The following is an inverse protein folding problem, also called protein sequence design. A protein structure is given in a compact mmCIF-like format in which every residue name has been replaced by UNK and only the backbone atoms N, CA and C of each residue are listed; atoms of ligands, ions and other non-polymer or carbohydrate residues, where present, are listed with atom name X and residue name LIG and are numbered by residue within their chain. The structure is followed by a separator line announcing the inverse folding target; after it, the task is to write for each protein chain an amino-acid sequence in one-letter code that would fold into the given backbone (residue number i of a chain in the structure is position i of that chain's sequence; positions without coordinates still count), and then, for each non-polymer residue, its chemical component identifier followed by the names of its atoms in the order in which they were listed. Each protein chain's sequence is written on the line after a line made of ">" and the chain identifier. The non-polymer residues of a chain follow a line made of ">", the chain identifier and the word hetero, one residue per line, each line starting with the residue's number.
data_IF_935359142013
#
_entry.id   IF_935359142013
#
_cell.length_a   1.000
_cell.length_b   1.000
_cell.length_c   1.000
_cell.angle_alpha   90.00
_cell.angle_beta   90.00
_cell.angle_gamma   90.00
#
_symmetry.space_group_name_H-M   'P 1'
#
loop_
_entity.id
_entity.type
_entity.pdbx_description
1 polymer ?
#
# COMPACT_ATOMS: atom_id res chain seq x y z
N UNK A 1 22.72 -26.59 -6.87
CA UNK A 1 21.58 -26.52 -6.24
C UNK A 1 20.94 -25.31 -6.92
N UNK A 2 20.15 -25.15 -8.00
CA UNK A 2 19.56 -24.28 -9.11
C UNK A 2 19.29 -22.80 -7.90
N UNK A 3 19.84 -21.91 -8.32
CA UNK A 3 19.74 -20.10 -7.78
C UNK A 3 18.51 -20.16 -7.38
N UNK A 4 18.39 -19.62 -6.10
CA UNK A 4 17.15 -18.79 -5.71
C UNK A 4 16.61 -17.72 -6.63
N UNK A 5 15.74 -17.53 -7.39
CA UNK A 5 15.27 -16.33 -7.82
C UNK A 5 13.74 -15.94 -6.30
N UNK A 6 14.27 -14.30 -6.42
CA UNK A 6 13.68 -13.92 -5.44
C UNK A 6 13.30 -12.35 -6.08
N UNK A 7 12.10 -11.82 -5.22
CA UNK A 7 11.79 -10.40 -5.85
C UNK A 7 12.03 -9.69 -4.57
N UNK A 8 12.35 -8.35 -4.58
CA UNK A 8 12.05 -7.07 -3.53
C UNK A 8 10.72 -6.57 -3.06
N UNK A 9 10.48 -6.53 -2.60
CA UNK A 9 8.79 -5.73 -2.61
C UNK A 9 8.77 -4.19 -1.98
N UNK A 10 10.50 -3.45 -1.95
CA UNK A 10 10.10 -1.67 -1.60
C UNK A 10 10.26 -1.48 -3.31
N UNK A 11 10.61 -2.01 -4.58
CA UNK A 11 10.64 -1.39 -5.82
C UNK A 11 9.81 -1.73 -6.51
N UNK A 12 8.87 -0.29 -7.02
CA UNK A 12 8.33 -0.94 -8.74
C UNK A 12 8.64 -0.38 -9.77
N UNK A 13 8.80 -1.29 -11.01
CA UNK A 13 8.51 -3.02 -11.02
C UNK A 13 9.73 -3.48 -9.64
N UNK A 14 9.08 -4.53 -9.30
CA UNK A 14 9.97 -5.50 -7.95
C UNK A 14 11.61 -5.58 -9.00
N UNK A 15 12.42 -5.59 -7.60
CA UNK A 15 13.68 -5.59 -8.31
C UNK A 15 14.20 -7.17 -7.93
N UNK A 16 14.67 -7.88 -9.21
CA UNK A 16 14.96 -9.51 -9.22
C UNK A 16 16.24 -9.65 -8.64
N UNK A 17 16.54 -10.25 -7.58
CA UNK A 17 17.42 -10.91 -6.60
C UNK A 17 17.66 -12.00 -6.92
N UNK A 18 19.18 -12.94 -7.15
CA UNK A 18 19.48 -14.17 -7.31
C UNK A 18 20.00 -14.62 -6.23
N UNK A 19 19.93 -15.55 -5.80
CA UNK A 19 20.39 -16.58 -4.21
C UNK A 19 21.57 -17.01 -4.47
N UNK A 20 22.77 -16.87 -4.65
CA UNK A 20 23.80 -17.66 -5.45
C UNK A 20 24.98 -18.60 -4.31
N UNK A 21 25.59 -19.77 -4.29
CA UNK A 21 26.30 -19.96 -3.69
C UNK A 21 27.80 -19.11 -4.19
N UNK A 22 28.44 -19.41 -3.59
CA UNK A 22 29.85 -18.10 -4.00
C UNK A 22 30.69 -18.54 -4.72
N UNK A 23 30.51 -20.05 -5.12
CA UNK A 23 31.38 -20.88 -5.81
C UNK A 23 30.37 -21.39 -7.08
N UNK A 24 29.47 -20.49 -7.20
CA UNK A 24 28.66 -20.72 -8.65
C UNK A 24 28.59 -19.94 -9.57
N UNK A 25 29.45 -20.36 -11.05
CA UNK A 25 29.84 -19.66 -12.06
C UNK A 25 29.09 -20.24 -13.19
N UNK A 26 27.84 -20.40 -12.94
CA UNK A 26 26.44 -19.96 -13.74
C UNK A 26 26.61 -18.44 -14.58
N UNK A 27 26.23 -18.57 -15.73
CA UNK A 27 25.77 -17.53 -16.49
C UNK A 27 24.50 -16.77 -15.58
N UNK A 28 24.92 -14.94 -14.97
CA UNK A 28 24.14 -14.76 -14.61
C UNK A 28 23.30 -13.24 -15.24
N UNK A 29 21.70 -13.36 -15.08
CA UNK A 29 21.24 -12.63 -16.15
C UNK A 29 21.67 -11.03 -15.88
N UNK A 30 21.94 -10.50 -16.47
CA UNK A 30 22.12 -8.93 -16.55
C UNK A 30 21.47 -8.16 -15.65
N UNK A 31 20.21 -8.40 -15.29
CA UNK A 31 19.28 -7.37 -15.03
C UNK A 31 18.88 -7.79 -13.88
N UNK A 32 19.52 -8.72 -12.94
CA UNK A 32 19.50 -9.40 -11.90
C UNK A 32 20.96 -8.55 -10.49
N UNK A 33 20.63 -8.45 -9.54
CA UNK A 33 21.71 -8.21 -8.26
C UNK A 33 21.84 -9.61 -7.57
N UNK A 34 22.84 -10.04 -7.08
CA UNK A 34 23.04 -11.26 -6.40
C UNK A 34 23.16 -11.14 -5.36
N UNK A 35 22.97 -12.36 -4.34
CA UNK A 35 22.83 -12.05 -3.13
C UNK A 35 23.52 -13.62 -2.77
N UNK A 36 24.80 -13.59 -1.98
CA UNK A 36 25.98 -14.66 -1.37
C UNK A 36 24.71 -15.84 -0.15
N UNK A 37 24.03 -16.72 -0.64
CA UNK A 37 23.66 -17.60 0.50
C UNK A 37 23.81 -17.04 1.88
N UNK A 38 25.00 -17.30 2.13
CA UNK A 38 25.72 -16.96 3.61
C UNK A 38 24.99 -15.61 4.07
N UNK A 39 24.31 -14.82 3.28
CA UNK A 39 23.88 -13.69 3.59
C UNK A 39 22.34 -13.72 3.82
N UNK A 40 21.90 -15.34 3.71
CA UNK A 40 20.38 -15.31 3.74
C UNK A 40 20.39 -15.84 5.09
N UNK A 41 18.82 -15.48 6.17
CA UNK A 41 18.68 -15.98 7.40
C UNK A 41 18.06 -16.64 7.56
N UNK A 42 17.83 -18.55 7.41
CA UNK A 42 17.19 -19.41 7.37
C UNK A 42 16.19 -19.61 8.32
N UNK A 43 14.58 -19.72 8.14
CA UNK A 43 13.55 -19.77 8.81
C UNK A 43 12.85 -20.83 8.72
N UNK A 44 12.45 -21.23 9.56
CA UNK A 44 11.81 -23.02 9.81
C UNK A 44 10.89 -22.80 8.36
N UNK A 45 9.55 -21.98 8.84
CA UNK A 45 9.28 -21.80 7.39
C UNK A 45 9.23 -21.80 6.05
N UNK A 46 10.60 -21.23 5.63
CA UNK A 46 11.33 -21.31 4.57
C UNK A 46 12.04 -22.59 4.19
N UNK A 47 12.65 -23.16 4.75
CA UNK A 47 12.68 -24.30 4.71
C UNK A 47 11.83 -25.75 4.79
N UNK A 48 10.82 -25.29 5.16
CA UNK A 48 9.49 -26.00 5.01
C UNK A 48 8.97 -25.92 3.72
N UNK A 49 9.19 -24.90 2.73
CA UNK A 49 8.23 -24.46 1.68
C UNK A 49 9.47 -25.44 0.48
N UNK A 50 9.32 -26.67 0.50
CA UNK A 50 10.01 -27.42 -0.70
C UNK A 50 8.66 -27.02 -1.78
N UNK A 51 9.79 -26.86 -2.90
CA UNK A 51 9.27 -26.97 -4.10
C UNK A 51 8.70 -25.89 -5.07
N UNK A 52 9.26 -24.77 -4.16
CA UNK A 52 8.54 -22.61 -5.03
C UNK A 52 9.81 -22.70 -5.92
N UNK A 53 9.71 -22.37 -7.28
CA UNK A 53 10.54 -21.99 -7.72
C UNK A 53 11.00 -20.18 -7.94
N UNK A 54 9.80 -19.66 -7.29
CA UNK A 54 10.14 -17.90 -6.54
C UNK A 54 9.59 -17.89 -5.70
N UNK A 55 10.23 -17.05 -4.49
CA UNK A 55 10.12 -16.28 -3.17
C UNK A 55 10.19 -14.78 -3.48
N UNK A 56 9.67 -14.35 -2.34
CA UNK A 56 9.47 -12.72 -2.19
C UNK A 56 10.62 -12.90 -1.07
N UNK A 57 11.54 -11.51 -0.59
CA UNK A 57 12.16 -10.98 0.36
C UNK A 57 11.02 -10.59 1.27
N UNK A 58 11.10 -11.44 2.38
CA UNK A 58 10.62 -10.82 3.41
C UNK A 58 10.69 -9.54 4.24
N UNK A 59 10.68 -8.98 3.42
CA UNK A 59 10.70 -6.59 4.01
C UNK A 59 10.83 -6.84 5.09
N UNK A 60 9.71 -7.15 5.86
CA UNK A 60 9.02 -6.91 6.91
C UNK A 60 10.04 -7.53 8.34
N UNK A 61 10.78 -9.12 8.14
CA UNK A 61 11.36 -9.43 8.89
C UNK A 61 12.83 -8.78 9.17
N UNK A 62 13.65 -8.04 7.45
CA UNK A 62 14.68 -7.29 8.00
C UNK A 62 14.49 -5.97 8.81
N UNK A 63 13.58 -5.64 8.82
CA UNK A 63 12.85 -4.70 9.98
C UNK A 63 12.59 -4.72 11.33
N UNK A 64 12.53 -6.06 11.84
CA UNK A 64 12.25 -6.93 13.13
C UNK A 64 10.47 -6.75 12.81
N UNK A 65 9.95 -6.31 11.88
CA UNK A 65 8.38 -6.12 11.74
C UNK A 65 7.68 -7.87 11.22
N UNK A 66 8.20 -8.52 10.99
CA UNK A 66 7.53 -9.94 10.19
C UNK A 66 6.60 -10.50 11.92
N UNK A 67 5.96 -10.80 11.60
CA UNK A 67 5.09 -11.56 12.35
C UNK A 67 5.10 -12.96 12.20
N UNK A 68 5.80 -13.53 11.07
CA UNK A 68 5.55 -14.97 10.56
C UNK A 68 4.31 -15.21 9.95
N UNK A 69 4.00 -16.91 9.64
CA UNK A 69 3.13 -17.06 9.32
C UNK A 69 2.32 -17.67 10.16
N UNK A 70 2.45 -18.36 11.37
CA UNK A 70 2.10 -19.36 12.26
C UNK A 70 2.05 -18.25 13.80
N UNK A 71 1.22 -18.22 14.49
CA UNK A 71 0.98 -17.72 16.38
C UNK A 71 2.16 -16.37 16.03
N UNK A 72 2.35 -15.73 15.17
CA UNK A 72 3.09 -14.33 15.41
C UNK A 72 4.50 -14.23 15.52
N UNK A 73 5.21 -15.83 15.11
CA UNK A 73 6.26 -15.90 15.27
C UNK A 73 7.04 -15.61 13.97
N UNK A 74 8.57 -14.77 14.27
CA UNK A 74 9.09 -14.49 12.80
C UNK A 74 9.47 -15.85 12.32
N UNK A 75 9.88 -16.79 13.03
CA UNK A 75 10.74 -18.13 12.41
C UNK A 75 9.80 -18.92 11.27
N UNK A 76 8.70 -18.74 11.98
CA UNK A 76 7.72 -19.44 10.83
C UNK A 76 7.46 -18.92 9.55
N UNK A 77 8.10 -17.41 8.87
CA UNK A 77 7.79 -17.01 7.60
C UNK A 77 8.35 -17.86 6.71
N UNK A 78 7.52 -18.13 5.87
CA UNK A 78 7.82 -18.53 4.25
C UNK A 78 8.66 -17.66 3.44
N UNK A 79 9.01 -16.35 3.76
CA UNK A 79 10.25 -15.82 2.70
C UNK A 79 11.42 -15.93 3.04
N UNK A 80 12.11 -15.44 1.91
CA UNK A 80 13.47 -14.93 2.09
C UNK A 80 14.10 -14.15 2.89
N UNK A 81 14.65 -14.38 4.10
CA UNK A 81 15.59 -13.49 5.09
C UNK A 81 16.86 -13.11 4.05
N UNK A 82 16.88 -11.71 4.19
CA UNK A 82 18.31 -11.33 3.41
C UNK A 82 18.85 -10.83 4.55
N UNK A 83 19.80 -10.61 5.23
CA UNK A 83 20.76 -9.84 6.47
C UNK A 83 20.16 -8.24 5.81
N UNK A 84 19.95 -7.50 7.05
CA UNK A 84 20.21 -5.95 6.78
C UNK A 84 20.72 -5.04 6.11
N UNK A 85 22.17 -5.17 6.42
CA UNK A 85 22.89 -4.51 6.03
C UNK A 85 23.13 -4.74 4.03
N UNK A 86 23.28 -6.04 4.28
CA UNK A 86 23.20 -6.87 2.77
C UNK A 86 22.08 -5.93 1.79
N UNK A 87 20.99 -5.97 2.42
CA UNK A 87 19.67 -5.01 1.70
C UNK A 87 19.91 -3.82 1.83
N UNK A 88 20.54 -3.24 2.38
CA UNK A 88 20.19 -1.73 2.48
C UNK A 88 21.69 -1.28 1.48
N UNK A 89 22.65 -2.08 1.75
CA UNK A 89 23.47 -1.67 0.19
C UNK A 89 22.97 -2.30 -0.75
N UNK A 90 22.40 -2.83 -1.52
CA UNK A 90 21.95 -3.30 -2.34
C UNK A 90 20.95 -2.12 -2.79
N UNK A 91 20.07 -1.69 -2.04
CA UNK A 91 18.96 -0.69 -2.24
C UNK A 91 19.96 0.55 -2.95
N UNK A 92 20.85 1.25 -2.40
CA UNK A 92 21.98 2.10 -3.08
C UNK A 92 21.96 1.80 -4.60
N UNK A 93 21.93 0.62 -5.24
CA UNK A 93 21.84 0.46 -6.25
C UNK A 93 20.98 0.43 -7.59
N UNK A 94 20.04 -0.17 -6.76
CA UNK A 94 18.27 -0.21 -7.53
C UNK A 94 18.43 0.84 -8.46
N UNK A 95 18.06 0.16 -9.42
CA UNK A 95 17.44 1.29 -10.99
C UNK A 95 16.30 2.06 -10.02
N UNK A 96 15.30 0.60 -9.68
CA UNK A 96 13.95 0.78 -10.06
C UNK A 96 13.42 1.70 -9.11
N UNK A 97 12.67 2.74 -8.73
CA UNK A 97 12.03 3.32 -7.48
C UNK A 97 11.19 2.60 -6.48
N UNK A 98 11.34 3.36 -5.35
CA UNK A 98 10.56 2.65 -3.87
C UNK A 98 8.93 2.78 -4.66
N UNK A 99 8.19 1.76 -4.59
CA UNK A 99 6.74 1.78 -4.69
C UNK A 99 6.24 2.86 -3.79
N UNK A 100 5.34 3.61 -4.48
CA UNK A 100 3.94 4.64 -3.99
C UNK A 100 4.05 4.45 -2.52
N UNK A 101 3.10 2.87 -2.22
CA UNK A 101 2.75 2.71 -1.08
C UNK A 101 3.26 1.60 -0.89
N UNK A 102 3.72 1.75 0.23
CA UNK A 102 3.83 0.13 1.25
C UNK A 102 2.47 -0.05 1.73
N UNK A 103 1.96 0.62 2.21
CA UNK A 103 0.53 0.13 3.21
C UNK A 103 -0.20 -1.00 1.97
N UNK A 104 -0.40 -1.93 2.20
CA UNK A 104 -1.19 -2.90 1.06
C UNK A 104 -3.18 -2.48 1.19
N UNK A 105 -3.40 -2.16 2.88
CA UNK A 105 -4.07 -2.14 3.63
C UNK A 105 -4.27 -0.74 4.26
N UNK A 106 -5.37 0.20 3.93
CA UNK A 106 -5.64 0.85 4.82
C UNK A 106 -6.72 0.95 5.81
N UNK A 107 -6.58 1.38 7.07
CA UNK A 107 -7.78 1.36 8.30
C UNK A 107 -8.09 2.49 8.05
N UNK A 108 -9.23 2.55 7.80
CA UNK A 108 -10.07 3.94 8.08
C UNK A 108 -11.21 4.19 8.85
N UNK A 109 -10.57 4.71 10.58
CA UNK A 109 -11.14 5.00 11.29
C UNK A 109 -12.78 5.38 11.11
N UNK A 110 -14.05 4.73 11.46
CA UNK A 110 -15.59 5.68 11.40
C UNK A 110 -15.90 6.95 12.46
N UNK A 111 -16.38 7.72 11.89
CA UNK A 111 -17.14 8.95 12.72
C UNK A 111 -17.88 8.33 13.70
N UNK A 112 -18.28 9.55 14.66
CA UNK A 112 -18.97 9.38 15.28
C UNK A 112 -20.73 8.92 14.47
N UNK A 113 -20.72 9.76 13.66
CA UNK A 113 -21.97 9.80 12.50
C UNK A 113 -22.03 8.80 11.97
N UNK A 114 -21.27 8.22 11.41
CA UNK A 114 -21.03 6.96 10.63
C UNK A 114 -21.50 5.94 11.24
N UNK A 115 -21.00 5.83 13.07
CA UNK A 115 -21.21 4.69 13.50
C UNK A 115 -22.75 4.67 14.00
N UNK A 116 -22.77 5.82 14.27
CA UNK A 116 -24.52 6.01 14.58
C UNK A 116 -25.54 5.43 13.74
N UNK A 117 -25.45 6.12 12.34
CA UNK A 117 -26.27 5.37 11.68
C UNK A 117 -26.25 4.12 11.26
N UNK A 118 -25.06 3.12 11.08
CA UNK A 118 -24.82 1.95 11.06
C UNK A 118 -25.40 1.19 12.49
N UNK A 119 -25.45 1.42 13.44
CA UNK A 119 -26.27 1.17 14.71
C UNK A 119 -27.65 1.79 15.00
N UNK A 120 -28.17 2.47 13.83
CA UNK A 120 -29.84 2.52 13.92
C UNK A 120 -30.07 1.46 13.12
N UNK A 121 -29.45 1.59 12.05
CA UNK A 121 -29.94 0.69 10.85
C UNK A 121 -30.10 -0.79 11.13
N UNK A 122 -29.03 -0.86 12.01
CA UNK A 122 -29.12 -2.83 12.95
C UNK A 122 -29.60 -2.67 13.77
N UNK A 123 -29.80 -1.59 14.88
CA UNK A 123 -30.77 -2.01 15.61
C UNK A 123 -29.70 -2.52 16.74
N UNK A 124 -28.35 -2.20 16.87
CA UNK A 124 -27.44 -2.87 17.73
C UNK A 124 -26.29 -1.76 17.76
N UNK A 125 -25.81 -1.47 18.64
CA UNK A 125 -24.29 -0.87 18.72
C UNK A 125 -23.36 -1.49 18.18
N UNK A 126 -23.07 -1.27 16.87
CA UNK A 126 -21.32 -1.30 16.49
C UNK A 126 -20.12 -0.52 17.18
N UNK A 127 -19.17 -1.82 17.43
CA UNK A 127 -17.80 -2.15 18.13
C UNK A 127 -17.26 -1.71 17.21
N UNK A 128 -17.55 -1.56 15.55
CA UNK A 128 -16.54 -1.76 14.69
C UNK A 128 -15.97 -0.38 14.77
N UNK A 129 -14.63 0.23 14.78
CA UNK A 129 -13.96 1.71 15.24
C UNK A 129 -13.36 2.05 14.11
N UNK A 130 -13.12 0.90 12.76
CA UNK A 130 -12.64 1.09 11.49
C UNK A 130 -12.88 0.35 10.29
N UNK A 131 -12.97 0.59 9.04
CA UNK A 131 -12.82 0.47 7.87
C UNK A 131 -11.67 -0.47 7.31
N UNK A 132 -11.48 -1.62 6.77
CA UNK A 132 -10.13 -2.27 5.90
C UNK A 132 -10.47 -1.68 4.05
N UNK A 133 -9.76 -1.75 3.95
CA UNK A 133 -9.21 -1.10 2.30
C UNK A 133 -8.39 -1.35 1.40
N UNK A 134 -8.25 -2.39 0.44
CA UNK A 134 -7.18 -2.38 -0.57
C UNK A 134 -6.67 -0.86 -0.62
N UNK A 135 -5.30 -0.66 -0.84
CA UNK A 135 -4.57 0.51 -1.09
C UNK A 135 -5.29 0.99 -2.81
N UNK A 136 -5.56 -0.32 -3.83
CA UNK A 136 -6.21 0.37 -5.16
C UNK A 136 -7.37 0.85 -4.45
N UNK A 137 -8.38 0.34 -4.05
CA UNK A 137 -9.71 0.74 -4.08
C UNK A 137 -9.95 2.36 -3.00
N UNK A 138 -8.67 2.69 -2.56
CA UNK A 138 -8.37 4.27 -2.07
C UNK A 138 -8.14 5.06 -3.38
N UNK A 139 -8.56 6.48 -2.89
CA UNK A 139 -8.53 7.54 -3.55
C UNK A 139 -7.44 7.71 -2.68
N UNK A 140 -6.68 9.01 -3.88
CA UNK A 140 -4.86 9.77 -3.66
C UNK A 140 -5.83 11.13 -2.66
N UNK A 141 -5.32 11.20 -1.57
CA UNK A 141 -5.55 12.46 -0.64
C UNK A 141 -4.28 12.77 0.28
N UNK A 142 -4.34 13.88 0.72
CA UNK A 142 -3.80 14.17 1.75
C UNK A 142 -3.65 13.40 2.83
N UNK A 143 -4.99 13.24 3.24
CA UNK A 143 -4.90 11.77 4.71
C UNK A 143 -4.30 10.53 3.81
N UNK A 144 -4.68 9.77 3.14
CA UNK A 144 -3.84 9.20 2.55
C UNK A 144 -2.20 9.01 2.21
N UNK A 145 -1.37 10.00 2.10
CA UNK A 145 -0.07 10.57 2.11
C UNK A 145 0.28 10.73 3.63
N UNK A 146 -0.66 11.46 4.65
CA UNK A 146 0.22 11.21 5.78
C UNK A 146 -0.05 9.61 6.45
N UNK A 147 -1.26 9.28 6.17
CA UNK A 147 -1.41 7.81 6.39
C UNK A 147 0.04 6.53 5.81
N UNK A 148 0.21 6.80 4.98
CA UNK A 148 1.68 6.19 4.42
C UNK A 148 3.02 7.29 4.71
N UNK A 149 2.59 8.00 4.97
CA UNK A 149 4.26 8.93 5.55
C UNK A 149 4.47 8.24 7.27
N UNK A 150 3.46 7.92 8.32
CA UNK A 150 3.48 7.43 9.32
C UNK A 150 3.62 5.80 9.25
N UNK A 151 3.09 5.24 8.41
CA UNK A 151 3.26 4.02 8.00
C UNK A 151 5.17 3.89 7.48
N UNK A 152 5.68 4.54 6.73
CA UNK A 152 6.90 4.34 6.56
C UNK A 152 7.94 4.63 7.99
N UNK A 153 7.69 5.65 8.82
CA UNK A 153 8.16 6.44 9.72
C UNK A 153 8.51 4.95 10.47
N UNK A 154 7.19 4.19 10.75
CA UNK A 154 6.87 3.11 12.06
C UNK A 154 8.08 1.84 11.40
N UNK A 155 7.87 1.02 10.02
CA UNK A 155 8.49 0.60 9.05
C UNK A 155 10.03 0.67 9.41
N UNK A 156 10.20 1.66 9.02
CA UNK A 156 11.88 1.87 8.76
C UNK A 156 12.74 2.43 10.05
N UNK A 157 11.93 2.61 10.93
CA UNK A 157 12.07 2.99 12.59
C UNK A 157 11.94 1.92 13.55
N UNK A 158 13.66 1.35 13.55
CA UNK A 158 13.64 0.04 14.51
C UNK A 158 13.43 0.98 15.84
N UNK A 159 13.40 1.76 16.30
CA UNK A 159 14.14 2.54 17.75
C UNK A 159 12.64 2.68 18.34
N UNK A 160 11.31 2.50 17.79
CA UNK A 160 10.29 2.63 17.86
C UNK A 160 9.62 1.05 18.22
N UNK A 161 9.04 0.98 19.55
CA UNK A 161 7.97 0.02 19.82
C UNK A 161 6.25 0.26 19.22
N UNK A 162 6.22 1.54 18.75
CA UNK A 162 5.06 1.86 18.59
C UNK A 162 4.11 0.90 17.44
N UNK A 163 3.22 0.31 17.35
CA UNK A 163 2.26 -0.59 16.45
C UNK A 163 1.85 0.41 15.57
N UNK A 164 1.86 0.13 14.39
CA UNK A 164 1.34 0.71 13.06
C UNK A 164 -0.22 1.41 13.63
N UNK A 165 -1.40 0.56 14.50
CA UNK A 165 -1.95 0.66 14.83
C UNK A 165 -2.64 2.48 15.19
N UNK A 166 -1.22 2.66 15.65
CA UNK A 166 -1.59 4.27 15.79
C UNK A 166 -1.81 5.62 15.15
N UNK A 167 -1.58 5.01 13.97
CA UNK A 167 -1.93 5.87 12.71
C UNK A 167 -3.38 6.40 12.44
N UNK A 168 -3.95 6.46 13.14
CA UNK A 168 -5.34 6.74 13.09
C UNK A 168 -5.50 8.18 11.99
N UNK A 169 -6.43 7.30 11.29
CA UNK A 169 -7.03 8.54 10.27
C UNK A 169 -8.55 8.00 9.85
N UNK A 170 -9.04 9.32 9.53
CA UNK A 170 -10.40 9.13 9.48
C UNK A 170 -10.78 8.38 8.40
N UNK A 171 -12.40 8.03 7.95
CA UNK A 171 -12.63 7.92 6.61
C UNK A 171 -13.47 9.59 6.28
N UNK A 172 -13.22 9.73 5.23
CA UNK A 172 -14.10 11.00 5.00
C UNK A 172 -15.67 10.61 4.26
N UNK A 173 -16.43 11.05 5.36
CA UNK A 173 -17.89 10.99 5.08
C UNK A 173 -18.42 10.86 4.41
N UNK A 174 -18.35 12.64 3.52
CA UNK A 174 -19.06 12.95 2.15
C UNK A 174 -18.34 12.18 1.10
N UNK A 175 -17.52 11.53 0.84
CA UNK A 175 -16.97 10.72 0.27
C UNK A 175 -17.80 9.46 -0.05
N UNK A 176 -17.51 8.74 1.13
CA UNK A 176 -18.37 7.23 1.79
C UNK A 176 -19.66 7.41 1.24
N UNK A 177 -20.40 8.23 2.12
CA UNK A 177 -22.07 8.51 1.38
C UNK A 177 -22.38 9.09 0.28
N UNK A 178 -21.40 10.17 -0.24
CA UNK A 178 -21.93 10.65 -1.67
C UNK A 178 -21.00 10.75 -2.83
N UNK A 179 -19.62 9.55 -2.22
CA UNK A 179 -19.02 9.39 -3.92
C UNK A 179 -18.21 10.51 -4.35
N UNK A 180 -18.21 11.78 -3.51
CA UNK A 180 -17.60 13.06 -3.63
C UNK A 180 -17.53 13.49 -2.47
N UNK A 181 -15.74 14.68 -2.43
CA UNK A 181 -15.57 15.37 -1.49
C UNK A 181 -15.38 16.53 -1.74
N UNK A 182 -15.52 17.84 -1.16
CA UNK A 182 -15.44 19.53 -1.61
C UNK A 182 -13.87 19.62 -1.52
N UNK A 183 -13.51 18.57 -0.71
CA UNK A 183 -12.03 18.78 -0.69
C UNK A 183 -10.90 18.18 -1.79
N UNK A 184 -11.50 17.32 -2.46
CA UNK A 184 -10.65 17.03 -3.50
C UNK A 184 -9.66 16.02 -2.88
N UNK A 185 -8.26 15.95 -3.68
CA UNK A 185 -7.06 15.30 -3.09
C UNK A 185 -6.52 16.23 -2.11
N UNK A 186 -6.91 17.08 -1.15
CA UNK A 186 -6.43 17.91 -0.79
C UNK A 186 -6.93 17.35 0.90
N UNK A 187 -8.32 16.57 1.01
CA UNK A 187 -8.85 16.05 1.91
C UNK A 187 -8.27 15.07 3.16
N UNK A 188 -8.01 15.46 3.87
CA UNK A 188 -7.39 15.00 5.25
C UNK A 188 -8.02 13.79 5.44
N UNK A 189 -9.20 12.90 5.16
CA UNK A 189 -9.98 11.69 5.17
C UNK A 189 -9.56 11.34 4.07
N UNK A 190 -9.26 9.58 4.44
CA UNK A 190 -9.67 8.26 3.24
C UNK A 190 -10.77 8.44 2.73
N UNK A 191 -10.06 8.64 0.88
CA UNK A 191 -11.58 8.79 0.22
C UNK A 191 -11.80 7.25 -0.19
N UNK A 192 -12.39 6.56 0.67
CA UNK A 192 -12.71 5.22 -0.41
C UNK A 192 -14.10 4.14 -0.10
N UNK A 193 -15.13 3.80 -1.12
CA UNK A 193 -16.50 3.44 -0.58
C UNK A 193 -16.70 2.19 0.17
N UNK A 194 -17.93 2.55 0.20
CA UNK A 194 -18.36 1.35 1.88
C UNK A 194 -18.67 0.03 0.78
N UNK A 195 -18.95 0.24 -0.11
CA UNK A 195 -18.78 -1.51 -0.74
C UNK A 195 -17.76 -1.90 -1.12
N UNK A 196 -16.48 -0.98 -1.06
CA UNK A 196 -15.18 -1.80 -1.15
C UNK A 196 -14.57 -2.05 0.07
N UNK A 197 -14.94 -1.63 1.38
CA UNK A 197 -14.04 -2.10 2.56
C UNK A 197 -14.27 -3.43 2.84
N UNK A 198 -13.21 -4.44 3.17
CA UNK A 198 -13.13 -5.46 3.62
C UNK A 198 -13.91 -6.01 5.00
N UNK A 199 -15.13 -6.52 4.93
CA UNK A 199 -15.66 -6.37 6.22
C UNK A 199 -16.10 -7.90 6.55
N UNK A 200 -15.88 -8.34 7.45
CA UNK A 200 -15.95 -9.87 8.12
C UNK A 200 -17.55 -9.70 8.68
N UNK A 201 -18.43 -8.76 9.16
CA UNK A 201 -19.36 -9.04 9.74
C UNK A 201 -20.68 -8.85 8.51
N UNK A 202 -21.05 -9.82 8.28
CA UNK A 202 -22.36 -9.60 7.20
C UNK A 202 -23.63 -8.62 7.25
N UNK A 203 -23.86 -8.60 8.14
CA UNK A 203 -25.08 -7.33 9.17
C UNK A 203 -24.35 -6.28 8.64
N UNK A 204 -22.98 -6.04 8.92
CA UNK A 204 -22.33 -4.59 8.54
C UNK A 204 -22.59 -4.29 7.21
N UNK A 205 -22.05 -5.44 6.47
CA UNK A 205 -21.61 -5.40 4.83
C UNK A 205 -23.11 -5.05 4.10
N UNK A 206 -24.29 -5.78 4.93
CA UNK A 206 -25.47 -5.23 4.40
C UNK A 206 -25.95 -3.56 4.56
N UNK A 207 -26.10 -2.75 5.81
CA UNK A 207 -26.01 -2.02 6.27
C UNK A 207 -25.12 -0.89 4.86
N UNK A 208 -24.14 -1.26 5.19
CA UNK A 208 -22.89 -0.62 4.37
C UNK A 208 -23.03 -0.14 2.60
N UNK A 209 -23.55 -1.40 2.15
CA UNK A 209 -23.97 -1.66 1.04
C UNK A 209 -25.53 -0.55 0.91
N UNK A 210 -26.54 -0.51 2.01
CA UNK A 210 -27.39 0.34 1.60
C UNK A 210 -27.31 2.03 1.75
N UNK A 211 -25.87 2.06 2.53
CA UNK A 211 -25.81 3.47 2.80
C UNK A 211 -24.75 3.82 0.89
N UNK A 212 -24.21 2.84 0.43
CA UNK A 212 -23.42 2.92 -0.67
C UNK A 212 -24.22 3.76 -2.06
N UNK A 213 -24.57 5.20 -1.86
CA UNK A 213 -25.35 5.59 -3.25
C UNK A 213 -25.21 4.89 -4.61
N UNK A 214 -26.47 5.07 -5.64
CA UNK A 214 -26.84 3.96 -6.02
C UNK A 214 -26.30 4.49 -7.81
N UNK A 215 -25.80 5.88 -7.95
CA UNK A 215 -25.26 6.24 -8.89
C UNK A 215 -23.67 6.68 -8.49
N UNK A 216 -22.60 6.02 -7.88
CA UNK A 216 -21.62 6.07 -7.49
C UNK A 216 -20.57 6.08 -8.97
N UNK A 217 -19.98 7.55 -9.43
CA UNK A 217 -18.93 7.16 -10.43
C UNK A 217 -18.01 6.53 -10.09
N UNK A 218 -17.72 5.08 -9.35
CA UNK A 218 -16.37 5.09 -9.38
C UNK A 218 -15.90 3.42 -10.03
N UNK A 219 -16.03 4.40 -11.53
CA UNK A 219 -15.80 3.79 -12.88
C UNK A 219 -14.37 4.34 -12.69
N UNK A 220 -13.68 3.15 -12.63
CA UNK A 220 -11.68 3.36 -12.81
C UNK A 220 -11.33 4.18 -14.25
N UNK A 221 -10.86 5.43 -13.96
CA UNK A 221 -10.08 6.07 -15.09
C UNK A 221 -9.30 7.25 -14.34
N UNK A 222 -8.23 7.08 -15.31
CA UNK A 222 -7.36 8.16 -14.51
C UNK A 222 -7.59 9.42 -15.29
N UNK A 223 -7.71 9.82 -15.28
CA UNK A 223 -8.01 11.59 -15.42
C UNK A 223 -6.58 11.89 -15.50
N UNK A 224 -6.44 11.83 -16.96
CA UNK A 224 -5.19 12.50 -17.34
C UNK A 224 -5.61 14.20 -18.26
N UNK A 225 -5.13 14.94 -16.90
CA UNK A 225 -5.76 16.55 -17.55
C UNK A 225 -4.20 17.15 -18.19
N UNK A 226 -4.28 17.31 -19.36
CA UNK A 226 -3.48 17.72 -20.46
C UNK A 226 -4.19 18.78 -21.05
N UNK A 227 -5.01 20.11 -20.46
CA UNK A 227 -5.73 21.00 -21.44
C UNK A 227 -4.57 22.46 -21.10
N UNK A 228 -3.69 22.53 -22.12
CA UNK A 228 -3.00 23.94 -21.57
C UNK A 228 -4.09 24.97 -21.99
N UNK A 229 -3.64 26.11 -21.08
CA UNK A 229 -4.33 27.36 -21.01
C UNK A 229 -4.12 28.36 -22.56
N UNK A 230 -5.42 28.29 -23.26
CA UNK A 230 -5.21 29.42 -24.55
C UNK A 230 -4.80 31.20 -23.96
N UNK A 231 -4.24 31.58 -23.87
CA UNK A 231 -3.87 32.79 -23.62
C UNK A 231 -4.95 33.68 -24.66
N UNK A 232 -5.62 34.81 -24.07
CA UNK A 232 -6.30 35.60 -25.01
C UNK A 232 -5.03 36.96 -24.50
N UNK A 233 -4.99 37.32 -26.10
CA UNK A 233 -4.20 38.39 -26.34
C UNK A 233 -4.92 39.39 -27.82
N UNK A 234 -5.60 40.78 -27.02
CA UNK A 234 -6.51 41.64 -27.66
C UNK A 234 -5.17 42.36 -28.78
N UNK A 235 -4.86 42.62 -29.81
CA UNK A 235 -4.34 43.12 -30.71
C UNK A 235 -5.47 44.21 -31.70
N UNK A 236 -5.86 45.48 -31.29
CA UNK A 236 -6.03 46.44 -31.55
C UNK A 236 -5.10 46.81 -32.98
N UNK A 237 -5.80 46.93 -34.51
CA UNK A 237 -5.51 47.47 -35.72
C UNK A 237 -6.39 48.35 -36.14
N UNK A 238 -6.36 49.55 -35.62
CA UNK A 238 -6.95 50.77 -36.80
C UNK A 238 -6.49 50.71 -37.80
N UNK A 239 -7.00 50.43 -39.08
CA UNK A 239 -6.23 51.30 -40.67
C UNK A 239 -7.46 52.01 -40.56
N UNK A 240 -6.68 53.22 -40.78
CA UNK A 240 -6.88 54.64 -41.55
C UNK A 240 -6.50 54.48 -42.80
N UNK A 241 -7.76 55.41 -43.51
CA UNK A 241 -7.62 55.26 -44.91
C UNK A 241 -7.60 56.69 -45.03
N UNK A 242 -6.60 57.38 -45.99
CA UNK A 242 -6.38 57.83 -46.79
C UNK A 242 -4.66 58.30 -46.54
#
# INVERSE_FOLDING_TARGET
>A
MLPFMCKDVVSDPPTVLLIVNPNDDSVRPSNCFTVNIENVEPTKGWLERLGKPSINVCFMHSFGKCHGSADRDPSTCHHVHIKRDVLDELRKCYTNPPRRHFCKTVHAQLSSNVKDIISSCRGKEVKMWYLSYKISDVVPTSGLLQCEAAYRLWLFDTTQDRKNEDVKVFLCDNYALFGSCPNGEECLGIHAPFNKAKIIESSIADVLRKLTPPNSLFSNSPCTSSGGPTQSGSELHAVSRE
#
